data_IF_003585629418
#
_entry.id   IF_003585629418
#
_cell.length_a   1.000
_cell.length_b   1.000
_cell.length_c   1.000
_cell.angle_alpha   90.00
_cell.angle_beta   90.00
_cell.angle_gamma   90.00
#
_symmetry.space_group_name_H-M   'P 1'
#
loop_
_entity.id
_entity.type
_entity.pdbx_description
1 polymer ?
#
# COMPACT_ATOMS: atom_id res chain seq x y z
N UNK A 1 24.52 0.28 -26.86
CA UNK A 1 23.66 -1.21 -26.11
C UNK A 1 23.78 -0.93 -24.58
N UNK A 2 22.40 -0.87 -24.60
CA UNK A 2 21.48 -1.11 -23.44
C UNK A 2 21.62 -0.76 -22.20
N UNK A 3 21.67 0.40 -22.01
CA UNK A 3 21.13 1.20 -20.82
C UNK A 3 20.03 0.47 -20.00
N UNK A 4 19.69 -0.48 -19.14
CA UNK A 4 19.16 -0.83 -17.91
C UNK A 4 18.39 0.52 -17.54
N UNK A 5 16.72 1.06 -18.07
CA UNK A 5 16.34 1.66 -17.32
C UNK A 5 15.16 0.99 -16.12
N UNK A 6 16.02 1.21 -15.14
CA UNK A 6 14.86 0.97 -13.43
C UNK A 6 13.59 1.42 -13.93
N UNK A 7 12.76 0.88 -13.48
CA UNK A 7 10.93 1.33 -13.50
C UNK A 7 11.13 2.24 -12.35
N UNK A 8 11.36 3.60 -12.91
CA UNK A 8 10.67 5.02 -11.82
C UNK A 8 9.08 4.88 -11.36
N UNK A 9 9.38 3.72 -10.21
CA UNK A 9 8.14 3.93 -9.55
C UNK A 9 8.60 4.76 -8.44
N UNK A 10 7.60 6.29 -9.19
CA UNK A 10 7.17 7.87 -8.52
C UNK A 10 6.19 6.74 -7.73
N UNK A 11 6.49 6.59 -6.34
CA UNK A 11 5.45 6.89 -5.21
C UNK A 11 5.49 8.46 -4.59
N UNK A 12 4.41 8.70 -5.17
CA UNK A 12 4.13 10.32 -4.72
C UNK A 12 3.52 10.22 -3.31
N UNK A 13 4.54 10.50 -2.78
CA UNK A 13 4.42 10.56 -1.16
C UNK A 13 2.83 11.99 -1.04
N UNK A 14 2.07 11.55 -1.03
CA UNK A 14 0.93 12.33 -0.35
C UNK A 14 1.09 13.30 0.98
N UNK A 15 1.34 14.12 1.20
CA UNK A 15 1.83 14.70 2.44
C UNK A 15 0.88 14.60 3.35
N UNK A 16 1.32 14.19 4.51
CA UNK A 16 0.48 14.26 5.59
C UNK A 16 -0.90 15.35 6.26
N UNK A 17 -2.39 15.52 5.28
CA UNK A 17 -3.15 16.28 5.91
C UNK A 17 -3.88 15.67 7.39
N UNK A 18 -3.38 16.11 8.64
CA UNK A 18 -4.26 15.69 9.91
C UNK A 18 -5.73 16.04 9.57
N UNK A 19 -6.20 14.71 9.68
CA UNK A 19 -8.09 14.30 9.68
C UNK A 19 -8.70 13.76 10.73
N UNK A 20 -8.73 14.67 11.64
CA UNK A 20 -10.40 13.64 11.80
C UNK A 20 -10.99 12.03 12.58
N UNK A 21 -11.29 12.20 13.80
CA UNK A 21 -11.37 11.06 14.53
C UNK A 21 -12.93 11.00 13.73
N UNK A 22 -13.38 9.46 13.16
CA UNK A 22 -14.74 9.15 12.72
C UNK A 22 -15.02 8.09 11.71
N UNK A 23 -14.03 7.94 10.91
CA UNK A 23 -14.47 6.54 10.21
C UNK A 23 -12.99 5.82 9.69
N UNK A 24 -12.89 4.77 9.88
CA UNK A 24 -12.19 3.75 8.62
C UNK A 24 -12.04 4.51 7.76
N UNK A 25 -11.28 4.96 6.39
CA UNK A 25 -11.02 5.18 5.32
C UNK A 25 -11.88 3.45 4.68
N UNK A 26 -12.64 3.72 3.86
CA UNK A 26 -13.04 2.30 2.81
C UNK A 26 -11.67 2.47 1.86
N UNK A 27 -10.93 1.31 2.02
CA UNK A 27 -9.85 1.16 1.19
C UNK A 27 -10.63 1.00 -0.56
N UNK A 28 -10.76 1.76 -1.62
CA UNK A 28 -11.15 1.62 -2.89
C UNK A 28 -10.37 -0.05 -3.13
N UNK A 29 -11.04 -0.45 -4.09
CA UNK A 29 -11.06 -1.58 -5.05
C UNK A 29 -9.70 -1.41 -5.43
N UNK A 30 -9.09 -0.62 -6.06
CA UNK A 30 -7.63 -0.03 -7.06
C UNK A 30 -7.14 -0.22 -5.88
N UNK A 31 -7.11 0.02 -4.79
CA UNK A 31 -5.70 0.55 -3.62
C UNK A 31 -5.76 -1.33 -2.69
N UNK A 32 -6.86 -2.09 -2.98
CA UNK A 32 -6.86 -3.21 -2.31
C UNK A 32 -6.17 -4.12 -3.24
N UNK A 33 -6.12 -3.71 -4.81
CA UNK A 33 -5.66 -4.50 -5.56
C UNK A 33 -3.81 -4.45 -5.52
N UNK A 34 -4.44 -3.21 -5.27
CA UNK A 34 -2.47 -2.88 -5.45
C UNK A 34 -1.61 -3.31 -4.37
N UNK A 35 -2.32 -3.12 -3.17
CA UNK A 35 -1.71 -3.60 -2.35
C UNK A 35 -1.30 -5.36 -1.93
N UNK A 36 -2.83 -5.83 -2.68
CA UNK A 36 -2.30 -7.57 -2.88
C UNK A 36 -1.46 -7.75 -4.04
N UNK A 37 -0.80 -6.88 -5.26
CA UNK A 37 0.35 -6.85 -5.54
C UNK A 37 1.34 -6.84 -5.42
N UNK A 38 1.64 -5.40 -4.72
CA UNK A 38 2.82 -5.22 -3.63
C UNK A 38 3.24 -6.00 -3.18
N UNK A 39 2.64 -7.11 -2.07
CA UNK A 39 2.19 -7.92 -1.28
C UNK A 39 2.98 -9.38 -1.54
N UNK A 40 2.19 -9.90 -2.71
CA UNK A 40 2.64 -11.10 -3.41
C UNK A 40 3.98 -10.77 -4.35
N UNK A 41 3.85 -9.91 -5.06
CA UNK A 41 4.94 -9.57 -6.12
C UNK A 41 6.66 -9.03 -5.72
N UNK A 42 6.47 -8.66 -4.28
CA UNK A 42 7.85 -8.35 -3.84
C UNK A 42 7.82 -8.50 -2.50
N UNK A 43 8.98 -9.86 -2.21
CA UNK A 43 9.26 -10.28 -0.84
C UNK A 43 9.60 -9.43 0.35
N UNK A 44 10.01 -7.78 0.01
CA UNK A 44 10.33 -6.73 0.95
C UNK A 44 9.31 -5.99 1.78
N UNK A 45 8.09 -6.03 0.80
CA UNK A 45 6.97 -4.96 1.82
C UNK A 45 5.88 -6.28 2.90
N UNK A 46 6.40 -5.83 4.23
CA UNK A 46 5.68 -5.77 5.41
C UNK A 46 4.80 -5.51 5.41
N UNK A 47 3.96 -6.34 6.25
CA UNK A 47 2.56 -5.79 6.32
C UNK A 47 2.39 -4.31 7.09
N UNK A 48 3.77 -3.96 7.87
CA UNK A 48 3.92 -2.64 8.59
C UNK A 48 4.01 -2.04 7.57
N UNK A 49 4.90 -1.64 6.40
CA UNK A 49 5.21 -1.08 5.41
C UNK A 49 4.16 -0.53 4.52
N UNK A 50 3.18 -1.66 4.24
CA UNK A 50 2.07 -1.54 3.72
C UNK A 50 1.08 -0.95 4.29
N UNK A 51 0.84 -0.73 5.38
CA UNK A 51 -0.06 -0.17 6.65
C UNK A 51 0.20 1.67 6.26
N UNK A 52 1.85 1.87 6.66
CA UNK A 52 1.95 3.08 5.98
C UNK A 52 1.79 3.60 5.05
N UNK A 53 2.18 2.84 3.43
CA UNK A 53 1.83 3.54 2.10
C UNK A 53 0.43 3.49 1.89
N UNK A 54 -0.28 2.65 2.45
CA UNK A 54 -1.62 2.81 2.51
C UNK A 54 -2.83 3.67 3.31
N UNK A 55 -2.03 4.32 4.80
CA UNK A 55 -2.56 4.95 5.30
C UNK A 55 -3.67 4.28 6.23
N UNK A 56 -3.73 2.70 6.58
CA UNK A 56 -4.35 1.89 6.52
C UNK A 56 -3.88 0.92 8.24
N UNK A 57 -4.70 0.53 8.48
CA UNK A 57 -4.52 -0.77 10.31
C UNK A 57 -3.25 -1.71 9.64
N UNK A 58 -2.44 -2.08 10.21
CA UNK A 58 -2.13 -3.12 9.72
C UNK A 58 -2.97 -4.70 9.55
N UNK A 59 -4.06 -4.19 10.77
CA UNK A 59 -5.31 -5.04 10.41
C UNK A 59 -6.37 -5.43 9.46
N UNK A 60 -6.06 -4.06 8.55
CA UNK A 60 -6.59 -3.91 7.58
C UNK A 60 -5.88 -4.59 6.16
N UNK A 61 -4.63 -4.45 6.37
CA UNK A 61 -3.67 -5.01 4.99
C UNK A 61 -3.78 -6.58 5.75
N UNK A 62 -3.59 -6.88 6.46
CA UNK A 62 -3.65 -8.51 6.98
C UNK A 62 -5.11 -9.10 6.36
N UNK A 63 -6.12 -8.41 6.65
CA UNK A 63 -7.13 -8.96 6.00
C UNK A 63 -7.19 -8.80 4.72
N UNK A 64 -6.35 -7.83 3.92
CA UNK A 64 -7.10 -7.60 2.47
C UNK A 64 -6.20 -8.42 1.92
N UNK A 65 -4.91 -9.01 2.18
CA UNK A 65 -3.36 -9.85 1.97
C UNK A 65 -3.89 -11.01 2.14
N UNK A 66 -4.12 -11.05 3.30
CA UNK A 66 -4.64 -12.65 3.52
C UNK A 66 -5.76 -13.13 3.62
N UNK A 67 -7.03 -12.58 3.53
CA UNK A 67 -8.25 -12.54 3.86
C UNK A 67 -8.70 -13.97 4.64
N UNK A 68 -9.34 -13.78 6.07
CA UNK A 68 -10.00 -14.35 6.95
C UNK A 68 -11.57 -13.72 7.03
#
# INVERSE_FOLDING_TARGET
>A
MKSSEQPKNACAVREFGKRGSGRPRRLDCTSVAEMRQLYLGYPFYSVRELAEIFEVSRMTVWRTVKGC
#
